data_IF_593198931481
#
_entry.id   IF_593198931481
#
_cell.length_a   1.000
_cell.length_b   1.000
_cell.length_c   1.000
_cell.angle_alpha   90.00
_cell.angle_beta   90.00
_cell.angle_gamma   90.00
#
_symmetry.space_group_name_H-M   'P 1'
#
loop_
_entity.id
_entity.type
_entity.pdbx_description
1 polymer ?
#
# COMPACT_ATOMS: atom_id res chain seq x y z
N UNK A 1 6.80 -1.48 23.26
CA UNK A 1 6.10 -3.26 23.35
C UNK A 1 5.67 -4.00 21.62
N UNK A 2 6.15 -5.33 21.83
CA UNK A 2 6.02 -6.10 20.66
C UNK A 2 4.26 -6.49 20.28
N UNK A 3 3.93 -6.08 18.82
CA UNK A 3 2.35 -6.43 18.30
C UNK A 3 2.18 -7.85 18.57
N UNK A 4 3.29 -9.18 18.17
CA UNK A 4 2.67 -9.98 18.69
C UNK A 4 2.09 -10.49 19.94
N UNK A 5 2.84 -10.09 21.20
CA UNK A 5 2.11 -9.81 22.74
C UNK A 5 1.16 -9.27 22.87
N UNK A 6 0.75 -8.30 21.82
CA UNK A 6 -0.11 -7.67 21.98
C UNK A 6 -1.76 -8.78 21.66
N UNK A 7 -1.48 -9.89 20.63
CA UNK A 7 -2.22 -10.17 19.76
C UNK A 7 -2.52 -11.34 20.62
N UNK A 8 -1.36 -12.38 21.14
CA UNK A 8 -1.33 -12.98 22.20
C UNK A 8 -2.57 -13.06 23.68
N UNK A 9 -1.98 -11.92 23.96
CA UNK A 9 -2.67 -11.56 25.47
C UNK A 9 -4.46 -10.97 25.22
N UNK A 10 -4.66 -10.20 23.88
CA UNK A 10 -5.91 -10.28 23.64
C UNK A 10 -6.93 -11.12 22.19
N UNK A 11 -6.49 -12.11 22.15
CA UNK A 11 -6.26 -12.98 21.28
C UNK A 11 -8.01 -14.06 21.51
N UNK A 12 -8.55 -13.89 23.11
CA UNK A 12 -9.57 -14.83 23.00
C UNK A 12 -10.45 -13.57 22.90
N UNK A 13 -10.00 -12.66 23.62
CA UNK A 13 -11.37 -11.42 23.74
C UNK A 13 -11.62 -11.04 22.03
N UNK A 14 -10.58 -10.65 21.45
CA UNK A 14 -10.57 -10.67 20.16
C UNK A 14 -11.57 -11.56 19.36
N UNK A 15 -11.42 -13.01 19.45
CA UNK A 15 -12.55 -13.69 18.81
C UNK A 15 -14.00 -14.07 19.36
N UNK A 16 -13.90 -14.20 20.82
CA UNK A 16 -15.09 -13.99 21.44
C UNK A 16 -16.28 -12.58 20.94
N UNK A 17 -15.39 -11.33 20.69
CA UNK A 17 -16.11 -10.13 19.90
C UNK A 17 -16.17 -9.85 18.67
N UNK A 18 -15.04 -10.21 17.93
CA UNK A 18 -14.78 -10.11 16.24
C UNK A 18 -15.12 -11.55 15.67
N UNK A 19 -14.65 -12.95 16.58
CA UNK A 19 -15.10 -13.93 15.52
C UNK A 19 -15.54 -13.88 14.28
N UNK A 20 -17.11 -13.93 14.57
CA UNK A 20 -18.16 -14.02 13.51
C UNK A 20 -18.23 -13.08 12.11
N UNK A 21 -17.24 -11.80 12.69
CA UNK A 21 -17.04 -10.65 11.69
C UNK A 21 -15.66 -10.61 10.82
N UNK A 22 -14.77 -11.52 11.39
CA UNK A 22 -13.82 -11.93 10.90
C UNK A 22 -14.07 -12.72 9.53
N UNK A 23 -12.86 -12.52 8.65
CA UNK A 23 -12.48 -13.39 7.34
C UNK A 23 -11.41 -14.42 6.92
N UNK A 24 -11.07 -14.41 6.34
CA UNK A 24 -10.08 -15.96 5.86
C UNK A 24 -8.51 -14.91 6.24
N UNK A 25 -8.82 -13.94 5.61
CA UNK A 25 -8.03 -12.73 4.92
C UNK A 25 -7.63 -12.22 6.30
N UNK A 26 -8.32 -11.85 7.07
CA UNK A 26 -8.02 -11.68 8.48
C UNK A 26 -7.10 -12.59 9.51
N UNK A 27 -8.03 -13.46 9.71
CA UNK A 27 -7.86 -14.68 10.12
C UNK A 27 -6.11 -15.22 9.66
N UNK A 28 -5.84 -15.00 8.36
CA UNK A 28 -4.53 -15.64 7.55
C UNK A 28 -3.43 -14.25 8.24
N UNK A 29 -3.73 -13.48 8.18
CA UNK A 29 -2.76 -12.53 8.65
C UNK A 29 -2.74 -12.18 9.87
N UNK A 30 -3.15 -12.60 10.56
CA UNK A 30 -2.71 -12.73 12.37
C UNK A 30 -2.46 -13.91 12.57
N UNK A 31 -2.68 -14.85 12.22
CA UNK A 31 -1.51 -16.35 12.35
C UNK A 31 -0.57 -16.33 11.88
N UNK A 32 -0.28 -15.24 10.16
CA UNK A 32 1.13 -15.42 10.01
C UNK A 32 1.81 -14.30 10.79
N UNK A 33 1.26 -13.33 11.31
CA UNK A 33 2.10 -12.64 12.12
C UNK A 33 2.55 -12.86 13.60
N UNK A 34 1.68 -13.74 13.79
CA UNK A 34 2.02 -14.42 15.00
C UNK A 34 3.12 -15.62 14.88
N UNK A 35 3.03 -16.68 14.14
CA UNK A 35 3.82 -17.46 13.73
C UNK A 35 4.96 -16.85 12.82
N UNK A 36 5.38 -15.27 12.91
CA UNK A 36 6.04 -14.68 12.00
C UNK A 36 7.92 -15.18 12.53
N UNK A 37 9.02 -15.71 11.88
CA UNK A 37 10.21 -16.69 12.47
C UNK A 37 9.84 -17.70 13.57
N UNK A 38 9.02 -18.56 13.64
CA UNK A 38 9.45 -19.52 13.90
C UNK A 38 9.32 -20.90 13.25
N UNK A 39 9.54 -21.77 13.34
CA UNK A 39 9.54 -23.04 13.03
C UNK A 39 8.72 -23.40 12.09
N UNK A 40 6.71 -22.87 11.91
CA UNK A 40 6.27 -22.66 10.68
C UNK A 40 6.47 -22.28 9.42
N UNK A 41 7.10 -21.64 9.56
CA UNK A 41 8.14 -20.90 8.20
C UNK A 41 9.09 -22.02 7.40
N UNK A 42 9.73 -22.95 8.11
CA UNK A 42 11.24 -23.42 8.28
C UNK A 42 12.11 -22.46 8.92
N UNK A 43 13.80 -23.26 8.52
CA UNK A 43 14.66 -21.72 9.05
C UNK A 43 16.03 -22.10 8.23
N UNK A 44 16.75 -20.94 8.49
CA UNK A 44 18.16 -21.00 7.64
C UNK A 44 19.20 -21.59 8.61
N UNK A 45 20.67 -22.41 8.18
CA UNK A 45 20.96 -23.08 8.79
C UNK A 45 22.51 -21.46 8.18
N UNK A 46 23.19 -21.11 9.25
CA UNK A 46 24.21 -20.23 8.92
C UNK A 46 25.74 -20.94 9.71
N UNK A 47 26.59 -20.37 8.93
CA UNK A 47 28.22 -20.66 9.28
C UNK A 47 28.95 -19.75 9.36
N UNK A 48 29.55 -18.78 10.65
CA UNK A 48 30.57 -18.13 10.34
C UNK A 48 32.30 -18.33 9.87
N UNK A 49 32.36 -18.02 9.26
CA UNK A 49 33.72 -18.52 8.29
C UNK A 49 34.84 -18.44 9.56
N UNK A 50 34.93 -17.28 9.97
CA UNK A 50 36.01 -16.72 10.73
C UNK A 50 36.34 -17.45 12.00
N UNK A 51 34.94 -17.75 12.83
CA UNK A 51 35.27 -18.52 14.27
C UNK A 51 34.40 -19.69 14.32
N UNK A 52 34.19 -20.51 12.96
CA UNK A 52 33.10 -21.55 12.84
C UNK A 52 31.80 -21.86 13.75
N UNK A 53 31.30 -20.67 14.19
CA UNK A 53 30.31 -20.97 14.82
C UNK A 53 28.72 -20.98 14.03
N UNK A 54 28.17 -22.01 14.22
CA UNK A 54 26.84 -22.27 13.74
C UNK A 54 25.79 -21.95 13.90
N UNK A 55 24.96 -21.11 13.77
CA UNK A 55 23.76 -20.96 14.10
C UNK A 55 22.33 -21.46 12.97
N UNK A 56 21.58 -21.14 13.44
CA UNK A 56 20.02 -21.05 13.10
C UNK A 56 19.07 -19.95 13.29
N UNK A 57 18.28 -19.32 12.16
CA UNK A 57 17.13 -18.42 12.01
C UNK A 57 15.71 -18.80 11.41
N UNK A 58 14.89 -18.72 12.05
CA UNK A 58 13.29 -18.86 11.12
C UNK A 58 13.15 -17.92 10.71
N UNK A 59 12.37 -18.70 9.06
CA UNK A 59 12.11 -17.49 8.27
C UNK A 59 10.92 -16.58 9.01
N UNK A 60 10.89 -15.64 7.95
CA UNK A 60 9.88 -14.81 7.96
C UNK A 60 8.57 -14.95 6.96
N UNK A 61 7.67 -14.76 7.90
CA UNK A 61 6.10 -14.81 7.24
C UNK A 61 6.11 -14.29 5.60
N UNK A 62 6.34 -13.09 5.49
CA UNK A 62 6.30 -12.32 4.42
C UNK A 62 5.23 -11.57 4.32
N UNK A 63 4.18 -12.22 5.19
CA UNK A 63 2.99 -11.58 4.80
C UNK A 63 2.86 -10.05 4.99
N UNK A 64 2.39 -9.44 4.26
CA UNK A 64 2.21 -7.37 4.13
C UNK A 64 1.52 -6.84 4.82
N UNK A 65 0.91 -7.62 5.76
CA UNK A 65 0.96 -7.02 7.08
C UNK A 65 1.74 -6.94 8.57
N UNK A 66 2.44 -8.22 8.21
CA UNK A 66 4.01 -8.17 9.05
C UNK A 66 4.72 -6.84 9.06
N UNK A 67 4.46 -6.28 10.39
CA UNK A 67 5.41 -5.40 10.75
C UNK A 67 6.79 -5.27 10.28
N UNK A 68 7.63 -6.58 10.62
CA UNK A 68 8.90 -7.24 10.69
C UNK A 68 9.45 -7.79 9.04
N UNK A 69 8.68 -7.94 8.70
CA UNK A 69 8.70 -8.61 7.01
C UNK A 69 8.29 -6.95 5.79
N UNK A 70 9.34 -7.84 4.49
CA UNK A 70 9.05 -6.96 3.10
C UNK A 70 9.66 -5.46 3.33
N UNK A 71 10.20 -5.44 4.36
CA UNK A 71 10.82 -4.30 4.38
C UNK A 71 11.80 -3.71 2.66
N UNK A 72 12.77 -4.90 2.44
CA UNK A 72 13.59 -5.23 1.65
C UNK A 72 12.99 -4.71 -0.10
N UNK A 73 11.77 -5.76 0.18
CA UNK A 73 10.37 -5.66 -1.27
C UNK A 73 10.33 -4.14 -1.20
N UNK A 74 9.56 -3.23 -0.01
CA UNK A 74 9.73 -1.98 -0.25
C UNK A 74 10.60 -1.07 -0.83
N UNK A 75 11.86 -1.68 -0.65
CA UNK A 75 13.06 -0.77 -1.30
C UNK A 75 13.00 -1.12 -2.77
N UNK A 76 13.05 -2.17 -2.98
CA UNK A 76 12.78 -2.49 -4.29
C UNK A 76 11.94 -1.95 -5.22
N UNK A 77 10.93 -1.98 -4.53
CA UNK A 77 9.19 -1.43 -5.28
C UNK A 77 9.95 0.41 -5.46
N UNK A 78 10.69 1.18 -4.08
CA UNK A 78 10.95 2.43 -4.64
C UNK A 78 11.83 2.58 -5.59
N UNK A 79 12.93 1.62 -5.40
CA UNK A 79 13.60 1.63 -6.85
C UNK A 79 12.84 2.12 -7.97
N UNK A 80 12.40 0.69 -8.28
CA UNK A 80 11.78 0.87 -9.34
C UNK A 80 10.37 2.04 -9.74
N UNK A 81 9.67 2.50 -9.08
CA UNK A 81 9.29 3.47 -9.47
C UNK A 81 10.39 4.97 -9.82
N UNK A 82 10.52 4.80 -8.87
CA UNK A 82 11.53 5.94 -8.91
C UNK A 82 12.01 6.98 -10.28
N UNK A 83 12.98 4.88 -11.18
CA UNK A 83 13.00 5.05 -12.11
C UNK A 83 12.56 5.53 -13.35
N UNK A 84 11.01 5.34 -12.82
CA UNK A 84 9.98 6.09 -13.90
C UNK A 84 9.70 7.24 -13.68
N UNK A 85 10.15 8.17 -13.01
CA UNK A 85 10.39 9.59 -12.74
C UNK A 85 10.72 10.30 -14.34
N UNK A 86 10.19 11.16 -14.76
CA UNK A 86 10.36 12.52 -15.60
C UNK A 86 10.91 13.46 -14.92
N UNK A 87 11.06 14.36 -15.60
CA UNK A 87 11.89 15.35 -14.68
C UNK A 87 10.75 16.96 -15.33
N UNK A 88 9.13 16.26 -14.68
CA UNK A 88 8.01 17.26 -14.87
C UNK A 88 7.11 16.96 -13.51
N UNK A 89 6.69 18.14 -13.45
CA UNK A 89 5.38 18.43 -12.28
C UNK A 89 4.37 16.61 -12.18
N UNK A 90 4.70 16.31 -10.75
CA UNK A 90 3.71 15.67 -10.40
C UNK A 90 2.55 16.06 -9.36
N UNK A 91 1.59 15.22 -9.70
CA UNK A 91 0.30 15.46 -9.03
C UNK A 91 -0.35 14.11 -8.38
N UNK A 92 -0.83 14.46 -6.75
CA UNK A 92 -1.40 13.19 -6.10
C UNK A 92 -2.81 13.78 -6.11
N UNK A 93 -3.59 12.68 -7.08
CA UNK A 93 -5.19 12.36 -6.70
C UNK A 93 -5.95 11.42 -6.14
N UNK A 94 -6.48 12.12 -5.15
CA UNK A 94 -7.18 10.79 -3.97
C UNK A 94 -8.40 10.27 -4.44
N UNK A 95 -8.80 9.43 -4.25
CA UNK A 95 -10.75 9.23 -4.57
C UNK A 95 -10.90 8.57 -3.39
N UNK A 96 -11.58 8.73 -2.66
CA UNK A 96 -12.11 8.38 -1.35
C UNK A 96 -13.53 8.13 -1.04
N UNK A 97 -13.83 7.03 -0.86
CA UNK A 97 -15.09 6.23 -0.77
C UNK A 97 -15.81 6.84 0.59
N UNK A 98 -17.13 7.57 0.51
CA UNK A 98 -17.96 7.94 1.89
C UNK A 98 -18.57 7.18 2.67
N UNK A 99 -18.45 7.51 4.13
CA UNK A 99 -18.38 6.66 5.54
C UNK A 99 -19.88 5.44 4.80
N UNK A 100 -20.87 5.78 4.05
CA UNK A 100 -21.82 4.68 4.36
C UNK A 100 -21.87 3.72 3.10
N UNK A 101 -20.72 3.38 2.27
CA UNK A 101 -20.06 2.94 1.41
C UNK A 101 -18.91 1.62 2.05
N UNK A 102 -18.66 1.92 3.25
CA UNK A 102 -17.66 1.49 3.80
C UNK A 102 -17.78 0.03 4.02
N UNK A 103 -19.10 -0.71 4.53
CA UNK A 103 -19.83 -1.38 5.32
C UNK A 103 -19.95 -2.21 3.84
N UNK A 104 -20.05 -2.25 2.63
CA UNK A 104 -20.50 -2.87 1.44
C UNK A 104 -18.97 -3.55 0.90
N UNK A 105 -18.20 -1.89 0.95
CA UNK A 105 -16.89 -2.27 0.66
C UNK A 105 -16.39 -3.02 1.11
N UNK A 106 -16.22 -3.17 2.53
CA UNK A 106 -15.49 -4.63 3.33
C UNK A 106 -15.92 -5.64 3.18
N UNK A 107 -17.50 -6.27 3.10
CA UNK A 107 -17.93 -7.54 2.90
C UNK A 107 -17.91 -7.58 1.52
N UNK A 108 -17.65 -6.91 0.39
CA UNK A 108 -16.87 -7.15 -1.23
C UNK A 108 -16.05 -6.75 -1.92
N UNK A 109 -14.86 -6.78 -0.72
CA UNK A 109 -13.43 -5.97 -1.19
C UNK A 109 -13.11 -6.35 -2.47
N UNK A 110 -12.78 -7.60 -2.94
CA UNK A 110 -12.35 -7.70 -4.20
C UNK A 110 -12.81 -7.20 -5.03
N UNK A 111 -14.31 -7.21 -5.53
CA UNK A 111 -15.07 -6.27 -6.19
C UNK A 111 -14.96 -4.83 -6.01
N UNK A 112 -15.53 -4.81 -4.69
CA UNK A 112 -15.80 -2.90 -4.79
C UNK A 112 -14.11 -2.16 -4.94
N UNK A 113 -13.18 -2.84 -4.26
CA UNK A 113 -11.80 -1.78 -4.71
C UNK A 113 -11.56 -2.27 -6.31
N UNK A 114 -11.81 -3.44 -6.81
CA UNK A 114 -11.73 -3.12 -8.57
C UNK A 114 -12.45 -1.82 -9.34
N UNK A 115 -13.68 -1.59 -8.58
CA UNK A 115 -14.85 -0.98 -9.46
C UNK A 115 -13.90 0.71 -8.84
N UNK A 116 -13.69 0.56 -7.20
CA UNK A 116 -13.02 1.72 -7.11
C UNK A 116 -11.31 2.52 -7.71
N UNK A 117 -10.56 1.52 -7.81
CA UNK A 117 -10.02 1.63 -9.46
C UNK A 117 -10.07 1.96 -10.69
N UNK A 118 -11.03 1.39 -10.98
CA UNK A 118 -11.53 1.61 -12.41
C UNK A 118 -12.02 2.79 -12.40
N UNK A 119 -12.89 3.48 -11.48
CA UNK A 119 -13.78 4.38 -12.06
C UNK A 119 -12.57 5.87 -11.94
N UNK A 120 -11.84 5.46 -10.28
CA UNK A 120 -10.56 6.14 -10.31
C UNK A 120 -10.04 6.60 -11.72
N UNK A 121 -9.38 5.75 -11.89
CA UNK A 121 -8.17 5.80 -13.36
C UNK A 121 -9.20 6.09 -14.66
N UNK A 122 -10.48 5.82 -14.90
CA UNK A 122 -11.22 5.78 -16.62
C UNK A 122 -11.18 7.62 -15.94
N UNK A 123 -12.07 8.16 -14.72
CA UNK A 123 -12.13 9.01 -14.71
C UNK A 123 -11.39 10.33 -15.19
N UNK A 124 -9.80 9.74 -14.27
CA UNK A 124 -8.79 10.95 -14.94
C UNK A 124 -8.20 11.04 -16.45
N UNK A 125 -8.67 9.29 -17.20
CA UNK A 125 -7.92 8.77 -18.14
C UNK A 125 -9.27 10.07 -19.34
N UNK A 126 -10.32 10.20 -18.98
CA UNK A 126 -11.25 11.16 -19.64
C UNK A 126 -11.13 12.58 -19.39
N UNK A 127 -10.77 13.05 -18.41
CA UNK A 127 -10.34 14.15 -18.50
C UNK A 127 -8.62 14.55 -19.11
N UNK A 128 -7.64 13.74 -18.95
CA UNK A 128 -6.74 13.69 -19.86
C UNK A 128 -7.23 14.20 -21.68
N UNK A 129 -7.57 12.84 -21.83
CA UNK A 129 -8.33 12.60 -23.29
C UNK A 129 -8.73 13.62 -23.53
N UNK A 130 -9.76 14.59 -22.55
CA UNK A 130 -10.94 15.90 -22.92
C UNK A 130 -10.63 17.00 -22.61
N UNK A 131 -9.40 17.35 -21.89
CA UNK A 131 -8.81 18.59 -21.75
C UNK A 131 -7.46 19.13 -22.94
N UNK A 132 -7.58 20.33 -23.35
CA UNK A 132 -7.35 21.01 -24.08
C UNK A 132 -5.51 21.20 -23.96
N UNK A 133 -5.10 21.09 -23.00
CA UNK A 133 -3.95 21.19 -22.65
C UNK A 133 -3.26 19.87 -23.45
N UNK A 134 -3.15 19.11 -22.71
CA UNK A 134 -2.93 17.48 -22.49
C UNK A 134 -3.53 16.93 -23.70
N UNK A 135 -5.03 16.49 -23.91
CA UNK A 135 -5.47 16.03 -25.12
C UNK A 135 -4.62 14.48 -25.95
N UNK A 136 -4.75 13.86 -24.16
CA UNK A 136 -4.00 12.52 -24.42
C UNK A 136 -4.10 11.62 -23.40
N UNK A 137 -4.07 10.20 -23.14
CA UNK A 137 -4.28 9.63 -22.57
C UNK A 137 -3.04 9.56 -20.95
N UNK A 138 -3.28 9.79 -20.10
CA UNK A 138 -2.31 9.71 -18.91
C UNK A 138 -1.82 8.65 -18.57
N UNK A 139 -0.85 8.53 -18.28
CA UNK A 139 0.20 7.68 -17.03
C UNK A 139 -0.17 8.02 -15.79
N UNK A 140 0.26 7.01 -15.19
CA UNK A 140 -0.35 7.48 -13.82
C UNK A 140 0.15 5.95 -13.31
N UNK A 141 0.78 5.89 -11.62
CA UNK A 141 0.79 4.96 -10.35
C UNK A 141 -0.25 5.28 -9.44
N UNK A 142 -1.32 4.42 -9.53
CA UNK A 142 -2.22 4.02 -8.55
C UNK A 142 -2.13 3.10 -7.51
N UNK A 143 -2.60 3.68 -6.32
CA UNK A 143 -2.10 2.80 -4.90
C UNK A 143 -3.62 2.48 -4.02
N UNK A 144 -3.76 1.81 -3.80
CA UNK A 144 -5.22 1.46 -2.76
C UNK A 144 -4.70 1.43 -1.17
N UNK A 145 -5.13 2.26 -0.46
CA UNK A 145 -5.16 1.93 1.34
C UNK A 145 -6.58 2.26 1.41
N UNK A 146 -6.59 1.48 2.84
CA UNK A 146 -7.89 1.61 3.21
C UNK A 146 -8.00 1.69 5.26
N UNK A 147 -7.18 2.25 4.98
CA UNK A 147 -7.31 2.99 6.81
C UNK A 147 -6.82 4.18 7.00
N UNK A 148 -7.56 5.03 7.68
CA UNK A 148 -7.44 6.16 8.12
C UNK A 148 -5.55 6.21 9.08
N UNK A 149 -4.85 7.13 9.69
CA UNK A 149 -4.34 7.30 10.27
C UNK A 149 -4.41 7.01 11.15
N UNK A 150 -5.61 7.08 12.13
CA UNK A 150 -6.41 6.65 13.45
C UNK A 150 -6.63 4.86 13.31
N UNK A 151 -6.34 4.38 12.09
CA UNK A 151 -6.66 3.15 11.88
C UNK A 151 -7.94 2.74 11.46
N UNK A 152 -8.79 3.55 11.58
CA UNK A 152 -10.23 3.19 11.18
C UNK A 152 -10.54 2.92 9.80
N UNK A 153 -11.28 2.21 8.74
CA UNK A 153 -11.90 1.52 7.64
C UNK A 153 -11.96 2.47 6.89
N UNK A 154 -10.91 3.03 5.67
CA UNK A 154 -11.19 4.20 5.51
C UNK A 154 -10.40 3.98 3.75
N UNK A 155 -11.51 3.18 2.71
CA UNK A 155 -10.78 3.11 1.62
C UNK A 155 -11.13 4.39 0.21
N UNK A 156 -9.37 3.87 -0.16
CA UNK A 156 -9.23 5.31 -1.30
C UNK A 156 -8.10 4.68 -2.24
N UNK A 157 -8.38 5.82 -3.27
CA UNK A 157 -6.96 5.31 -3.94
C UNK A 157 -5.99 6.97 -4.04
N UNK A 158 -4.41 6.00 -3.85
CA UNK A 158 -3.74 7.67 -4.18
C UNK A 158 -3.05 7.13 -5.92
N UNK A 159 -3.23 8.23 -6.57
CA UNK A 159 -3.18 8.01 -8.00
C UNK A 159 -2.04 9.13 -8.60
N UNK A 160 -0.60 8.50 -8.16
CA UNK A 160 0.57 9.88 -9.02
C UNK A 160 0.34 9.80 -10.51
N UNK A 161 0.63 10.76 -10.78
CA UNK A 161 0.09 11.56 -12.23
C UNK A 161 1.54 12.50 -12.70
N UNK A 162 1.90 11.92 -13.22
CA UNK A 162 3.53 13.01 -14.46
C UNK A 162 2.50 13.83 -14.59
N UNK A 163 2.88 15.19 -15.23
CA UNK A 163 2.47 16.60 -15.85
C UNK A 163 2.59 16.30 -17.17
N UNK A 164 2.37 15.57 -17.68
CA UNK A 164 2.50 15.48 -19.49
C UNK A 164 1.85 14.30 -19.79
N UNK A 165 1.96 14.31 -20.51
CA UNK A 165 1.27 13.12 -21.72
C UNK A 165 2.16 12.62 -23.39
N UNK A 166 1.84 11.46 -23.83
CA UNK A 166 3.11 11.51 -24.99
C UNK A 166 1.60 11.01 -25.71
N UNK A 167 1.55 12.08 -26.82
CA UNK A 167 0.46 12.35 -27.64
C UNK A 167 0.80 11.11 -28.67
N UNK A 168 0.84 9.92 -28.58
CA UNK A 168 0.96 8.66 -29.58
C UNK A 168 0.42 8.92 -30.88
N UNK A 169 -0.79 9.87 -31.79
CA UNK A 169 -0.25 9.93 -33.46
C UNK A 169 0.65 10.83 -33.79
N UNK A 170 1.28 11.87 -32.62
CA UNK A 170 2.38 12.53 -33.12
C UNK A 170 3.67 12.52 -33.06
N UNK A 171 3.61 11.36 -31.83
CA UNK A 171 5.20 10.63 -31.35
C UNK A 171 5.67 12.18 -30.62
N UNK A 172 4.90 12.54 -29.74
CA UNK A 172 4.99 14.53 -29.05
C UNK A 172 4.75 14.27 -27.80
N UNK A 173 5.68 14.92 -26.65
CA UNK A 173 5.62 15.16 -25.87
C UNK A 173 5.02 16.21 -25.18
N UNK A 174 3.55 16.04 -24.66
CA UNK A 174 2.40 17.06 -23.89
C UNK A 174 3.27 17.53 -22.92
N UNK A 175 4.14 18.42 -22.40
CA UNK A 175 3.96 19.24 -20.75
C UNK A 175 3.03 19.82 -20.53
N UNK A 176 2.37 19.23 -19.16
CA UNK A 176 1.42 20.29 -18.55
C UNK A 176 2.27 21.74 -18.11
N UNK A 177 1.66 22.39 -18.33
CA UNK A 177 2.33 23.85 -17.61
C UNK A 177 1.75 24.20 -16.23
N UNK A 178 2.33 24.48 -15.34
CA UNK A 178 2.05 25.35 -13.56
C UNK A 178 1.69 24.13 -13.13
N UNK A 179 1.34 24.38 -12.27
CA UNK A 179 0.76 23.22 -10.80
C UNK A 179 -0.83 23.01 -10.37
N UNK A 180 -1.52 23.04 -11.57
CA UNK A 180 -2.87 22.77 -11.82
C UNK A 180 -3.30 21.60 -12.50
N UNK A 181 -3.64 20.42 -12.25
CA UNK A 181 -3.92 19.55 -12.74
C UNK A 181 -5.51 19.48 -13.36
N UNK A 182 -6.73 19.26 -12.23
CA UNK A 182 -7.87 19.09 -12.85
C UNK A 182 -8.88 20.11 -11.51
N UNK A 183 -10.05 20.35 -12.06
CA UNK A 183 -10.71 20.47 -10.49
C UNK A 183 -11.38 19.49 -9.78
N UNK A 184 -11.09 19.38 -8.81
CA UNK A 184 -11.14 18.09 -7.41
C UNK A 184 -12.82 18.01 -7.63
N UNK A 185 -13.95 18.91 -7.72
CA UNK A 185 -14.74 18.76 -7.70
C UNK A 185 -15.65 17.72 -8.61
N UNK A 186 -15.57 18.56 -9.87
CA UNK A 186 -15.59 17.88 -11.43
C UNK A 186 -14.97 16.60 -11.34
N UNK A 187 -14.00 16.17 -10.90
CA UNK A 187 -13.57 14.53 -10.66
C UNK A 187 -14.09 13.97 -9.93
N UNK A 188 -14.83 14.68 -8.39
CA UNK A 188 -15.70 13.83 -8.06
C UNK A 188 -16.83 13.59 -8.23
N UNK A 189 -18.04 14.43 -9.09
CA UNK A 189 -18.95 14.45 -9.71
C UNK A 189 -18.96 13.16 -10.42
N UNK A 190 -18.16 13.08 -11.63
CA UNK A 190 -18.26 11.99 -12.35
C UNK A 190 -17.74 10.34 -12.03
N UNK A 191 -16.76 10.64 -10.73
CA UNK A 191 -16.20 9.15 -9.97
C UNK A 191 -17.66 8.90 -9.31
N UNK A 192 -18.44 10.01 -8.54
CA UNK A 192 -19.33 9.41 -8.00
C UNK A 192 -20.63 8.57 -8.89
N UNK A 193 -20.73 8.66 -10.09
CA UNK A 193 -21.39 8.54 -10.81
C UNK A 193 -20.90 7.38 -11.11
N UNK A 194 -20.16 7.20 -11.78
CA UNK A 194 -19.29 6.27 -12.05
C UNK A 194 -19.50 4.90 -11.53
N UNK A 195 -18.98 5.26 -9.86
CA UNK A 195 -18.75 4.19 -9.06
C UNK A 195 -20.27 4.15 -8.39
N UNK A 196 -21.43 4.48 -8.43
CA UNK A 196 -22.19 4.13 -8.80
C UNK A 196 -23.25 3.06 -9.29
N UNK A 197 -23.04 3.87 -10.47
CA UNK A 197 -23.45 3.02 -11.88
C UNK A 197 -22.51 1.17 -11.68
N UNK A 198 -21.13 1.46 -11.66
CA UNK A 198 -20.69 0.17 -11.52
C UNK A 198 -21.30 -1.00 -10.60
N UNK A 199 -21.43 -0.42 -9.20
CA UNK A 199 -21.86 -0.63 -8.53
C UNK A 199 -23.16 -1.73 -8.57
N UNK A 200 -24.32 -0.84 -8.61
CA UNK A 200 -25.13 -1.29 -9.57
C UNK A 200 -25.27 -2.53 -10.53
N UNK A 201 -24.31 -2.01 -11.49
CA UNK A 201 -24.05 -3.55 -12.23
C UNK A 201 -23.54 -4.45 -11.91
N UNK A 202 -23.05 -4.45 -11.04
CA UNK A 202 -22.68 -5.26 -10.74
C UNK A 202 -23.34 -5.96 -9.30
N UNK A 203 -24.52 -5.45 -9.14
CA UNK A 203 -24.98 -6.28 -8.91
C UNK A 203 -25.91 -6.17 -7.36
N UNK A 204 -24.76 -5.19 -7.19
CA UNK A 204 -25.13 -4.19 -5.15
C UNK A 204 -26.04 -3.25 -5.37
N UNK A 205 -26.91 -3.88 -4.25
CA UNK A 205 -27.59 -2.53 -3.51
C UNK A 205 -27.08 -1.43 -2.97
N UNK A 206 -26.90 -0.21 -3.47
CA UNK A 206 -26.47 0.97 -2.16
C UNK A 206 -27.07 1.47 -1.38
N UNK A 207 -26.49 1.54 -0.48
CA UNK A 207 -26.71 2.99 0.68
C UNK A 207 -27.84 3.73 0.47
N UNK A 208 -29.23 4.00 0.93
CA UNK A 208 -30.10 4.95 0.67
C UNK A 208 -29.81 6.40 1.00
N UNK A 209 -28.64 6.37 1.65
CA UNK A 209 -28.44 7.61 2.46
C UNK A 209 -27.52 8.37 1.92
N UNK A 210 -26.49 7.67 0.82
CA UNK A 210 -25.02 8.38 0.34
C UNK A 210 -25.17 9.95 0.44
N UNK A 211 -24.16 10.62 0.38
CA UNK A 211 -24.19 11.75 0.66
C UNK A 211 -24.40 12.62 -1.11
N UNK A 212 -24.44 13.54 -1.41
CA UNK A 212 -24.52 14.37 -2.64
C UNK A 212 -22.92 14.47 -3.10
N UNK A 213 -22.02 15.18 -2.10
CA UNK A 213 -20.91 15.67 -2.48
C UNK A 213 -19.81 14.48 -2.06
N UNK A 214 -19.27 13.96 -2.95
CA UNK A 214 -17.95 12.95 -3.00
C UNK A 214 -16.74 13.86 -2.69
N UNK A 215 -15.63 13.29 -2.26
CA UNK A 215 -14.09 13.71 -2.19
C UNK A 215 -13.19 13.09 -2.87
N UNK A 216 -12.75 14.14 -4.00
CA UNK A 216 -11.60 13.73 -4.45
C UNK A 216 -10.55 15.47 -4.20
N UNK A 217 -9.33 14.78 -3.50
CA UNK A 217 -8.39 15.61 -3.60
C UNK A 217 -7.01 15.54 -4.54
N UNK A 218 -7.01 16.69 -5.28
CA UNK A 218 -6.08 17.05 -6.49
C UNK A 218 -5.06 17.40 -5.94
N UNK A 219 -3.77 17.41 -5.41
CA UNK A 219 -2.53 18.21 -5.32
C UNK A 219 -1.32 18.30 -5.88
N UNK A 220 -0.74 19.26 -6.21
CA UNK A 220 0.63 19.22 -7.10
C UNK A 220 1.59 18.58 -5.71
N UNK A 221 2.31 18.02 -5.98
CA UNK A 221 3.44 17.15 -5.24
C UNK A 221 5.19 17.02 -5.64
N UNK A 222 4.96 18.25 -6.10
CA UNK A 222 6.45 18.90 -6.72
C UNK A 222 7.08 17.26 -8.12
N UNK A 223 8.23 17.23 -7.42
CA UNK A 223 8.55 16.08 -8.40
C UNK A 223 8.67 14.36 -8.20
N UNK A 224 7.18 14.48 -7.61
CA UNK A 224 7.46 12.93 -7.36
C UNK A 224 7.74 12.41 -6.54
N UNK A 225 9.17 12.35 -6.41
CA UNK A 225 9.76 11.44 -5.57
C UNK A 225 8.76 11.44 -3.98
N UNK A 226 8.83 12.66 -3.36
CA UNK A 226 8.50 12.32 -1.91
C UNK A 226 7.22 11.72 -2.20
N UNK A 227 6.35 11.69 -2.79
CA UNK A 227 5.17 11.19 -3.43
C UNK A 227 5.18 9.83 -3.04
N UNK A 228 5.92 9.02 -3.95
CA UNK A 228 6.42 7.37 -4.38
C UNK A 228 6.93 7.34 -2.74
N UNK A 229 7.73 8.03 -2.09
CA UNK A 229 8.18 7.55 -0.85
C UNK A 229 7.39 7.47 -0.32
N UNK A 230 6.30 8.57 0.23
CA UNK A 230 5.42 8.68 0.62
C UNK A 230 4.60 7.17 0.79
N UNK A 231 4.39 6.85 -0.34
CA UNK A 231 3.31 5.60 -0.41
C UNK A 231 3.72 4.50 -0.51
N UNK A 232 4.80 4.27 -0.45
CA UNK A 232 5.84 3.02 -0.32
C UNK A 232 6.17 2.66 1.44
N UNK A 233 5.71 3.40 1.87
CA UNK A 233 5.82 3.11 3.43
C UNK A 233 4.60 2.78 3.66
N UNK A 234 3.52 2.50 3.02
CA UNK A 234 2.00 1.88 3.34
C UNK A 234 1.82 0.38 2.10
N UNK A 235 3.06 0.23 1.51
CA UNK A 235 2.39 -1.00 0.85
C UNK A 235 2.77 -2.29 0.95
N UNK A 236 3.45 -2.34 2.63
CA UNK A 236 4.07 -3.74 3.10
C UNK A 236 4.44 -3.49 4.07
N UNK A 237 4.22 -2.86 5.03
CA UNK A 237 4.51 -2.54 6.19
C UNK A 237 3.21 -2.73 6.81
N UNK A 238 2.77 -3.33 7.70
CA UNK A 238 1.96 -3.28 8.61
C UNK A 238 0.87 -1.85 9.18
N UNK A 239 -0.49 -1.60 9.83
CA UNK A 239 -0.34 -0.38 9.18
C UNK A 239 -0.38 0.13 10.52
N UNK A 240 0.38 -0.07 11.23
CA UNK A 240 1.17 1.13 12.62
C UNK A 240 2.53 0.22 12.95
N UNK A 241 3.12 1.30 13.24
CA UNK A 241 4.81 0.85 14.06
C UNK A 241 4.64 0.54 14.79
N UNK A 242 5.48 0.03 15.80
CA UNK A 242 5.52 -0.84 16.98
C UNK A 242 5.61 0.38 18.21
N UNK A 243 6.49 1.23 17.80
CA UNK A 243 7.15 2.39 18.55
C UNK A 243 6.36 3.63 18.70
N UNK A 244 4.53 3.11 18.08
CA UNK A 244 3.69 4.14 17.93
C UNK A 244 2.40 3.51 19.24
N UNK A 245 2.56 2.40 19.38
CA UNK A 245 2.00 1.83 20.72
C UNK A 245 2.68 2.19 21.69
N UNK A 246 2.28 2.81 22.87
CA UNK A 246 2.49 3.60 24.02
C UNK A 246 2.23 3.11 25.10
N UNK A 247 0.84 2.34 25.00
CA UNK A 247 0.98 1.76 26.83
C UNK A 247 -0.37 0.68 26.43
N UNK A 248 0.18 -0.36 27.53
CA UNK A 248 -1.16 -1.67 27.50
C UNK A 248 -1.44 -1.60 28.98
N UNK A 249 -2.74 -1.07 29.54
CA UNK A 249 -2.96 -1.67 30.94
C UNK A 249 -3.89 -3.37 31.02
N UNK A 250 -3.81 -4.13 30.17
CA UNK A 250 -4.31 -5.10 30.22
C UNK A 250 -5.72 -5.45 29.94
N UNK A 251 -6.25 -3.95 29.38
CA UNK A 251 -7.81 -3.85 28.99
C UNK A 251 -7.79 -2.77 27.84
N UNK A 252 -7.34 -1.81 28.24
CA UNK A 252 -6.91 -1.29 26.83
C UNK A 252 -5.36 -1.07 26.50
N UNK A 253 -5.61 -0.64 25.29
CA UNK A 253 -3.87 -0.14 24.03
C UNK A 253 -4.55 1.17 23.49
N UNK A 254 -2.95 1.84 24.16
CA UNK A 254 -3.19 3.37 23.84
C UNK A 254 -2.01 3.25 22.59
N UNK A 255 -2.49 4.03 21.45
CA UNK A 255 -1.55 4.03 20.51
C UNK A 255 -1.29 5.88 19.76
N UNK A 256 -0.49 6.50 19.65
CA UNK A 256 -0.29 7.96 18.77
C UNK A 256 -0.40 7.43 17.26
N UNK A 257 -0.93 8.20 16.56
CA UNK A 257 -1.19 8.89 15.36
C UNK A 257 -0.82 10.47 15.36
N UNK A 258 -0.65 10.89 13.78
CA UNK A 258 -0.25 12.40 13.43
C UNK A 258 -1.80 12.15 12.65
N UNK A 259 -2.41 13.26 13.46
CA UNK A 259 -3.45 13.97 12.88
C UNK A 259 -3.61 14.57 11.09
N UNK A 260 -4.58 14.49 10.51
CA UNK A 260 -4.43 15.06 9.05
C UNK A 260 -4.57 16.59 8.69
N UNK A 261 -5.52 16.93 9.55
CA UNK A 261 -5.45 18.03 9.77
C UNK A 261 -4.78 19.09 10.42
N UNK A 262 -4.35 18.79 11.48
CA UNK A 262 -3.57 19.63 12.75
C UNK A 262 -2.53 19.74 12.16
N UNK A 263 -1.66 18.16 11.55
CA UNK A 263 -0.38 17.30 11.63
C UNK A 263 0.16 17.24 13.35
N UNK A 264 -0.51 17.27 14.22
CA UNK A 264 0.42 17.07 15.47
C UNK A 264 0.09 15.31 16.14
N UNK A 265 1.03 15.14 16.60
CA UNK A 265 0.58 13.98 17.50
C UNK A 265 -0.42 13.88 18.35
N UNK A 266 -1.71 12.58 18.48
CA UNK A 266 -2.46 12.61 19.28
C UNK A 266 -2.25 11.12 19.50
N UNK A 267 -3.44 10.69 20.87
CA UNK A 267 -3.92 9.72 20.97
C UNK A 267 -5.44 9.00 20.72
N UNK A 268 -4.87 7.47 20.69
CA UNK A 268 -6.46 6.96 20.96
C UNK A 268 -5.99 5.76 21.99
N UNK A 269 -6.81 5.41 22.80
CA UNK A 269 -7.09 4.45 23.43
C UNK A 269 -8.41 4.09 23.52
N UNK A 270 -8.27 2.48 23.22
CA UNK A 270 -8.97 1.44 22.84
C UNK A 270 -8.76 0.08 23.54
N UNK A 271 -10.06 -1.27 23.61
CA UNK A 271 -10.11 -2.52 24.04
C UNK A 271 -9.06 -2.84 23.35
N UNK A 272 -8.30 -3.67 23.84
CA UNK A 272 -6.94 -4.44 23.15
C UNK A 272 -7.81 -5.56 22.27
N UNK A 273 -8.72 -5.87 22.22
CA UNK A 273 -9.50 -6.77 20.88
C UNK A 273 -9.80 -5.80 19.66
N UNK A 274 -10.20 -4.35 20.05
CA UNK A 274 -10.73 -3.52 18.92
C UNK A 274 -9.32 -3.16 18.46
N UNK A 275 -8.67 -2.87 19.04
CA UNK A 275 -7.14 -2.56 18.49
C UNK A 275 -6.58 -3.81 17.52
N UNK A 276 -7.12 -5.22 18.01
CA UNK A 276 -6.37 -6.11 17.14
C UNK A 276 -7.15 -5.43 15.74
N UNK A 277 -8.68 -5.65 15.78
CA UNK A 277 -9.20 -5.52 14.72
C UNK A 277 -8.97 -4.35 13.90
N UNK A 278 -8.91 -3.41 14.38
CA UNK A 278 -8.08 -1.73 14.01
C UNK A 278 -6.69 -1.90 13.17
N UNK A 279 -5.80 -2.90 13.42
CA UNK A 279 -4.93 -3.35 12.70
C UNK A 279 -4.99 -4.31 11.60
N UNK A 280 -5.73 -5.37 11.88
CA UNK A 280 -6.16 -6.49 10.76
C UNK A 280 -7.17 -6.58 9.80
N UNK A 281 -8.25 -5.33 10.46
CA UNK A 281 -9.23 -5.46 9.13
C UNK A 281 -8.84 -4.83 7.85
N UNK A 282 -7.67 -4.49 7.60
CA UNK A 282 -7.25 -4.22 6.69
C UNK A 282 -6.52 -5.13 5.73
N UNK A 283 -6.41 -6.63 5.96
CA UNK A 283 -5.97 -7.65 5.52
C UNK A 283 -6.94 -7.71 3.56
N UNK A 284 -6.05 -7.59 2.93
CA UNK A 284 -6.64 -7.46 1.61
C UNK A 284 -6.62 -8.67 1.03
N UNK A 285 -7.97 -9.29 -0.19
CA UNK A 285 -8.00 -10.41 -0.40
C UNK A 285 -6.87 -11.21 -1.20
N UNK A 286 -6.66 -12.26 -1.12
CA UNK A 286 -5.59 -13.03 -2.13
C UNK A 286 -5.40 -12.45 -3.71
N UNK A 287 -4.49 -12.14 -3.76
CA UNK A 287 -3.64 -12.16 -5.15
C UNK A 287 -4.46 -10.57 -5.30
N UNK A 288 -4.66 -10.08 -4.62
CA UNK A 288 -5.55 -8.45 -5.10
C UNK A 288 -3.99 -7.83 -5.30
N UNK A 289 -4.18 -7.09 -6.34
CA UNK A 289 -2.90 -6.24 -6.47
C UNK A 289 -2.99 -4.70 -6.16
N UNK A 290 -2.41 -4.50 -5.13
CA UNK A 290 -2.55 -3.05 -4.56
C UNK A 290 -1.86 -1.74 -5.18
N UNK A 291 -1.11 -2.10 -6.22
CA UNK A 291 -0.27 -0.91 -6.93
C UNK A 291 -0.58 -1.24 -8.47
N UNK A 292 -1.27 -0.29 -9.13
CA UNK A 292 -1.56 -0.41 -10.68
C UNK A 292 -0.88 1.00 -11.46
N UNK A 293 -0.09 0.47 -12.50
CA UNK A 293 0.70 1.32 -13.12
C UNK A 293 -0.21 1.08 -14.35
N UNK A 294 -0.23 2.47 -14.95
CA UNK A 294 -1.35 3.18 -15.90
C UNK A 294 -0.14 3.51 -17.45
N UNK A 295 -0.68 3.89 -18.43
CA UNK A 295 -0.36 4.39 -19.69
C UNK A 295 1.26 4.03 -19.80
N UNK A 296 2.12 4.72 -20.30
CA UNK A 296 3.73 4.95 -20.23
C UNK A 296 4.20 4.24 -18.78
N UNK A 297 3.32 4.09 -17.68
CA UNK A 297 3.62 3.78 -16.84
C UNK A 297 3.92 2.37 -16.55
N UNK A 298 3.27 1.80 -17.58
CA UNK A 298 2.59 0.44 -17.20
C UNK A 298 3.88 -0.89 -17.35
N UNK A 299 3.85 -2.02 -17.62
CA UNK A 299 5.28 -2.76 -17.14
C UNK A 299 5.43 -3.31 -18.96
N UNK A 300 4.29 -3.16 -19.63
CA UNK A 300 4.32 -3.46 -20.79
C UNK A 300 4.70 -2.04 -22.07
N UNK A 301 5.25 -1.03 -21.35
CA UNK A 301 5.22 0.19 -21.92
C UNK A 301 6.62 0.47 -21.90
N UNK A 302 7.42 -0.34 -21.48
CA UNK A 302 8.66 0.27 -21.23
C UNK A 302 9.65 0.76 -22.06
N UNK A 303 9.31 0.44 -23.46
CA UNK A 303 10.07 1.04 -24.75
C UNK A 303 9.56 2.45 -25.03
N UNK A 304 8.24 2.65 -24.65
CA UNK A 304 7.48 4.12 -24.85
C UNK A 304 7.89 4.38 -23.66
N UNK A 305 7.84 4.24 -22.58
CA UNK A 305 8.99 5.06 -21.19
C UNK A 305 10.44 5.51 -21.46
N UNK A 306 10.98 4.41 -21.99
CA UNK A 306 12.49 4.45 -22.19
C UNK A 306 12.60 6.07 -23.54
N UNK A 307 11.82 5.78 -24.48
CA UNK A 307 11.77 6.48 -25.71
C UNK A 307 11.26 8.32 -24.81
N UNK A 308 10.38 8.48 -23.91
CA UNK A 308 10.16 9.93 -23.42
C UNK A 308 10.95 9.67 -22.55
N UNK A 309 11.76 9.18 -21.60
CA UNK A 309 12.80 9.47 -20.69
C UNK A 309 14.29 10.11 -21.77
N UNK A 310 14.50 9.60 -23.06
CA UNK A 310 15.48 9.92 -24.22
C UNK A 310 14.73 11.27 -24.42
N UNK A 311 13.91 11.52 -25.18
CA UNK A 311 13.22 12.57 -25.22
C UNK A 311 13.22 13.88 -24.07
N UNK A 312 13.13 13.38 -23.16
CA UNK A 312 13.11 14.60 -21.92
C UNK A 312 14.38 14.57 -21.28
N UNK A 313 15.42 13.83 -22.09
CA UNK A 313 17.34 14.09 -21.63
C UNK A 313 17.08 13.42 -20.35
N UNK A 314 16.56 12.20 -19.87
CA UNK A 314 16.71 11.98 -18.25
C UNK A 314 17.67 11.19 -18.04
N UNK A 315 18.65 11.59 -17.37
CA UNK A 315 19.53 10.64 -16.59
C UNK A 315 19.01 9.67 -15.96
N UNK A 316 19.31 7.96 -16.31
CA UNK A 316 19.06 7.19 -15.56
C UNK A 316 20.23 6.33 -14.75
N UNK A 317 20.10 6.62 -13.02
CA UNK A 317 20.71 6.30 -12.36
C UNK A 317 21.25 4.97 -13.09
N UNK A 318 22.43 4.25 -12.96
CA UNK A 318 22.63 2.75 -12.68
C UNK A 318 22.03 2.41 -11.61
N UNK A 319 21.34 1.06 -11.72
CA UNK A 319 20.98 0.87 -10.87
C UNK A 319 21.93 -0.74 -9.85
N UNK A 320 22.54 0.49 -8.70
CA UNK A 320 22.91 -0.27 -7.29
C UNK A 320 21.76 -0.97 -6.85
N UNK A 321 21.59 -2.26 -7.08
CA UNK A 321 20.98 -2.98 -6.43
C UNK A 321 20.78 -3.32 -4.69
N UNK A 322 20.27 -2.36 -4.02
CA UNK A 322 20.58 -1.99 -2.16
C UNK A 322 20.44 -3.74 -2.06
N UNK A 323 21.70 -3.85 -1.38
CA UNK A 323 21.86 -5.34 -0.68
C UNK A 323 20.84 -5.92 0.28
N UNK A 324 20.43 -6.98 0.40
CA UNK A 324 20.00 -7.46 1.60
C UNK A 324 20.99 -6.87 2.98
N UNK A 325 20.23 -6.74 4.26
CA UNK A 325 21.21 -7.03 5.55
C UNK A 325 21.80 -8.26 5.37
N UNK A 326 23.05 -8.19 5.94
CA UNK A 326 23.77 -9.69 6.40
C UNK A 326 23.57 -10.03 7.35
N UNK A 327 23.20 -11.31 7.60
CA UNK A 327 23.20 -11.88 8.95
C UNK A 327 24.66 -11.68 9.88
N UNK A 328 25.09 -11.42 11.20
CA UNK A 328 25.69 -11.29 11.74
C UNK A 328 26.18 -12.18 12.71
N UNK A 329 27.10 -12.92 12.96
CA UNK A 329 27.16 -13.64 14.17
C UNK A 329 27.01 -13.20 15.43
N UNK A 330 26.63 -13.76 16.18
CA UNK A 330 26.33 -13.91 17.49
C UNK A 330 27.67 -13.77 18.58
N UNK A 331 28.75 -14.56 17.69
CA UNK A 331 30.04 -14.56 18.66
C UNK A 331 31.31 -13.18 18.58
N UNK A 332 31.31 -13.33 17.28
CA UNK A 332 32.48 -12.17 17.15
C UNK A 332 31.72 -10.87 15.76
N UNK A 333 30.38 -10.98 15.45
CA UNK A 333 30.00 -9.74 14.73
C UNK A 333 29.85 -10.05 13.30
N UNK A 334 31.20 -10.81 12.79
CA UNK A 334 31.44 -11.18 11.30
C UNK A 334 29.88 -11.66 10.64
N UNK A 335 29.64 -11.08 9.13
CA UNK A 335 29.04 -11.66 8.20
C UNK A 335 28.94 -13.81 8.20
N UNK A 336 27.89 -14.31 8.42
CA UNK A 336 27.17 -15.15 8.34
C UNK A 336 26.84 -15.88 6.79
N UNK A 337 27.75 -17.07 6.63
CA UNK A 337 27.47 -17.78 5.61
C UNK A 337 25.84 -18.39 5.40
N UNK A 338 24.80 -18.51 4.47
CA UNK A 338 23.88 -19.47 4.09
C UNK A 338 24.26 -20.91 3.83
N UNK A 339 23.97 -21.76 4.78
CA UNK A 339 24.51 -22.95 4.38
C UNK A 339 23.57 -24.60 3.71
N UNK A 340 22.13 -24.20 4.04
CA UNK A 340 21.28 -25.02 4.34
C UNK A 340 19.65 -24.12 4.47
N UNK A 341 18.75 -24.51 3.83
CA UNK A 341 17.51 -24.21 3.97
C UNK A 341 16.91 -25.53 4.68
N UNK A 342 16.02 -25.64 6.13
CA UNK A 342 15.29 -26.49 6.28
C UNK A 342 14.17 -26.13 6.38
N UNK A 343 12.95 -26.88 5.28
CA UNK A 343 11.37 -26.52 4.87
C UNK A 343 10.79 -26.81 6.08
N UNK A 344 9.24 -25.89 6.66
CA UNK A 344 8.32 -26.13 7.64
C UNK A 344 8.18 -27.41 7.50
N UNK A 345 7.66 -27.78 8.57
CA UNK A 345 7.29 -29.79 8.90
C UNK A 345 5.80 -29.85 8.17
N UNK A 346 4.52 -28.81 8.11
CA UNK A 346 3.82 -29.09 7.34
C UNK A 346 4.20 -29.21 5.65
N UNK A 347 5.30 -28.87 4.76
CA UNK A 347 5.52 -28.57 3.64
C UNK A 347 6.38 -30.00 3.46
N UNK A 348 6.58 -31.02 4.29
CA UNK A 348 7.56 -32.08 3.58
C UNK A 348 6.34 -33.66 3.64
N UNK A 349 6.10 -33.42 2.67
CA UNK A 349 4.74 -34.63 2.20
C UNK A 349 3.45 -34.21 2.08
#
# INVERSE_FOLDING_TARGET
>A
MELTHLIERYRSRFYAQFGSRTNRQVNHAINAVLACHTERYGKMLLRCVPCDNQQSRFHSCGHRSCHRCQHHDTIRWLERQSRKLLPVEYFMVTFTLPYELRALTWHHQKTLYSILFACAVDTLKDFGINDKKLGAELAMTAVLHTHSRRLDYHPHVHIIVPGGCLNKKRQQWKKLKGKYLFNEFALANVFRARFMASVRDAGFTLPANLPEKWVVDCKHVGKGLPAIQYLSRYLYRGVIAENNIISDDGTHITFRYRDSKTRTWKTRRVKGEMFIWLVFQHALPKGFRRVRDYGFLHGNANTTLQRIQMLLKVLLPKLIKTPRPVISCKQCGNPMMIVAFIPPAWRAG
#
